data_IF_216079579141
#
_entry.id   IF_216079579141
#
_cell.length_a   1.000
_cell.length_b   1.000
_cell.length_c   1.000
_cell.angle_alpha   90.00
_cell.angle_beta   90.00
_cell.angle_gamma   90.00
#
_symmetry.space_group_name_H-M   'P 1'
#
loop_
_entity.id
_entity.type
_entity.pdbx_description
1 polymer ?
#
# COMPACT_ATOMS: atom_id res chain seq x y z
N UNK A 1 1.27 3.59 -9.81
CA UNK A 1 1.13 4.53 -10.93
C UNK A 1 2.49 5.42 -11.13
N UNK A 2 2.59 5.92 -11.96
CA UNK A 2 3.71 6.15 -12.76
C UNK A 2 5.32 4.79 -13.18
N UNK A 3 5.60 4.19 -11.53
CA UNK A 3 6.51 3.14 -11.81
C UNK A 3 6.34 2.29 -10.73
N UNK A 4 4.91 2.21 -10.41
CA UNK A 4 4.64 1.71 -9.37
C UNK A 4 3.35 0.76 -9.80
N UNK A 5 3.46 -0.54 -10.05
CA UNK A 5 2.40 -1.40 -10.13
C UNK A 5 1.40 -1.88 -8.66
N UNK A 6 0.99 -1.62 -8.05
CA UNK A 6 -0.55 -1.69 -7.33
C UNK A 6 -1.20 -3.05 -7.50
N UNK A 7 -1.40 -3.54 -6.91
CA UNK A 7 -2.35 -4.81 -6.66
C UNK A 7 -3.14 -5.04 -5.92
N UNK A 8 -4.20 -4.97 -6.32
CA UNK A 8 -5.77 -4.96 -5.21
C UNK A 8 -6.49 -6.61 -4.48
N UNK A 9 -6.21 -7.32 -3.92
CA UNK A 9 -6.99 -8.52 -3.82
C UNK A 9 -8.37 -7.85 -3.04
N UNK A 10 -8.98 -9.19 -3.18
CA UNK A 10 -10.10 -9.13 -2.47
C UNK A 10 -10.43 -10.73 -2.52
N UNK A 11 -10.07 -11.45 -1.10
CA UNK A 11 -10.04 -12.97 -0.68
C UNK A 11 -11.14 -13.17 0.08
N UNK A 12 -11.98 -13.71 -0.76
CA UNK A 12 -13.63 -14.89 0.31
C UNK A 12 -13.31 -15.99 0.69
N UNK A 13 -12.96 -16.05 1.92
CA UNK A 13 -12.71 -17.41 2.50
C UNK A 13 -13.88 -18.47 2.76
N UNK A 14 -13.79 -19.43 2.54
CA UNK A 14 -15.22 -20.68 2.70
C UNK A 14 -15.57 -20.66 4.00
N UNK A 15 -15.00 -20.04 5.31
CA UNK A 15 -15.57 -20.13 6.95
C UNK A 15 -16.41 -18.54 6.29
N UNK A 16 -16.61 -17.50 5.39
CA UNK A 16 -17.00 -16.46 5.84
C UNK A 16 -16.19 -14.95 5.67
N UNK A 17 -14.96 -15.34 5.90
CA UNK A 17 -13.80 -14.35 6.46
C UNK A 17 -13.55 -13.64 5.27
N UNK A 18 -13.25 -12.04 5.16
CA UNK A 18 -12.98 -11.03 4.15
C UNK A 18 -11.64 -10.45 3.88
N UNK A 19 -10.87 -11.10 3.27
CA UNK A 19 -9.72 -10.32 3.05
C UNK A 19 -9.53 -9.53 2.47
N UNK A 20 -9.26 -8.16 2.76
CA UNK A 20 -8.40 -6.69 1.44
C UNK A 20 -6.86 -6.47 1.92
N UNK A 21 -6.51 -6.59 0.55
CA UNK A 21 -5.06 -6.17 0.50
C UNK A 21 -4.68 -5.62 -0.60
N UNK A 22 -3.14 -4.99 -0.38
CA UNK A 22 -2.52 -4.01 -1.01
C UNK A 22 -0.85 -4.44 -1.07
N UNK A 23 -0.81 -4.55 -2.19
CA UNK A 23 0.38 -5.13 -2.77
C UNK A 23 0.55 -3.81 -3.46
N UNK A 24 2.02 -3.41 -3.40
CA UNK A 24 3.02 -2.76 -4.14
C UNK A 24 4.20 -3.44 -4.91
N UNK A 25 4.59 -3.32 -5.52
CA UNK A 25 5.63 -3.60 -6.72
C UNK A 25 5.59 -3.04 -8.18
N UNK A 26 6.40 -3.34 -8.90
CA UNK A 26 7.18 -2.54 -10.23
C UNK A 26 8.41 -1.74 -9.61
N UNK A 27 8.41 -0.46 -10.45
CA UNK A 27 10.31 -0.61 -10.19
C UNK A 27 9.87 1.02 -9.31
N UNK A 28 11.14 1.20 -8.52
CA UNK A 28 11.01 2.36 -7.44
C UNK A 28 11.32 3.88 -7.96
N UNK A 29 11.00 4.74 -7.16
CA UNK A 29 11.17 6.18 -7.74
C UNK A 29 12.63 6.41 -7.63
N UNK A 30 13.42 7.06 -8.70
CA UNK A 30 15.06 7.26 -8.31
C UNK A 30 15.26 8.39 -8.66
N UNK A 31 16.16 9.45 -7.82
CA UNK A 31 17.20 10.28 -8.43
C UNK A 31 18.67 10.05 -8.84
N UNK A 32 19.69 11.03 -10.03
CA UNK A 32 20.47 10.78 -9.69
C UNK A 32 21.42 10.84 -8.83
N UNK A 33 22.40 10.54 -8.02
CA UNK A 33 23.18 10.19 -6.40
C UNK A 33 24.44 11.36 -6.39
N UNK A 34 23.88 12.62 -5.68
CA UNK A 34 25.23 13.65 -6.07
C UNK A 34 25.64 14.33 -4.57
N UNK A 35 25.92 14.39 -4.10
CA UNK A 35 26.46 15.11 -2.47
C UNK A 35 26.40 14.33 -1.60
N UNK A 36 25.03 15.07 -0.91
CA UNK A 36 24.41 14.49 0.56
C UNK A 36 23.50 13.27 0.20
N UNK A 37 22.96 13.40 -0.96
CA UNK A 37 21.81 12.48 -1.21
C UNK A 37 21.47 11.23 -0.05
N UNK A 38 22.52 10.43 0.41
CA UNK A 38 21.87 9.47 1.30
C UNK A 38 21.06 9.96 2.26
N UNK A 39 21.51 11.18 2.50
CA UNK A 39 20.54 11.29 3.95
C UNK A 39 18.72 11.05 3.60
N UNK A 40 18.12 10.87 1.90
CA UNK A 40 17.27 11.06 1.60
C UNK A 40 17.15 9.53 0.65
N UNK A 41 17.36 8.60 1.05
CA UNK A 41 17.18 7.51 0.04
C UNK A 41 19.13 6.64 0.51
N UNK A 42 18.91 4.89 -0.18
CA UNK A 42 19.87 4.89 -0.52
C UNK A 42 20.04 4.84 -1.83
N UNK A 43 21.82 4.01 -1.99
CA UNK A 43 22.01 3.88 -3.32
C UNK A 43 21.61 2.54 -3.78
N UNK A 44 21.48 2.65 -5.00
CA UNK A 44 21.14 1.34 -5.74
C UNK A 44 21.53 1.25 -7.14
N UNK A 45 22.51 1.47 -7.44
CA UNK A 45 22.80 1.92 -8.87
C UNK A 45 24.32 2.61 -8.41
N UNK A 46 25.20 2.54 -9.68
CA UNK A 46 26.52 3.29 -9.80
C UNK A 46 26.16 4.75 -9.55
N UNK A 47 25.24 6.03 -10.25
CA UNK A 47 24.58 6.86 -10.11
C UNK A 47 23.19 7.01 -9.65
N UNK A 48 22.80 6.30 -9.16
CA UNK A 48 20.81 6.40 -8.67
C UNK A 48 20.70 5.77 -7.32
N UNK A 49 19.64 6.86 -6.69
CA UNK A 49 19.88 6.83 -5.83
C UNK A 49 18.11 6.53 -5.34
N UNK A 50 17.93 5.26 -4.86
CA UNK A 50 16.58 5.47 -4.17
C UNK A 50 15.66 6.00 -3.40
N UNK A 51 15.07 6.96 -3.63
CA UNK A 51 14.72 8.03 -2.61
C UNK A 51 13.60 7.16 -1.29
N UNK A 52 13.63 7.68 -0.50
CA UNK A 52 12.74 7.47 0.66
C UNK A 52 11.52 7.92 0.47
N UNK A 53 10.11 7.40 0.88
CA UNK A 53 8.84 7.76 0.68
C UNK A 53 7.75 6.44 1.33
N UNK A 54 6.91 7.02 1.77
CA UNK A 54 5.67 5.80 2.30
C UNK A 54 4.37 5.86 1.05
N UNK A 55 3.56 4.56 1.54
CA UNK A 55 2.96 4.25 0.79
C UNK A 55 1.43 4.19 2.18
N UNK A 56 0.20 5.31 1.62
CA UNK A 56 -1.00 4.56 2.10
C UNK A 56 -1.84 4.91 1.20
N UNK A 57 -2.89 3.85 1.94
CA UNK A 57 -4.04 3.22 1.38
C UNK A 57 -5.45 3.54 1.97
N UNK A 58 -6.59 4.11 1.65
CA UNK A 58 -7.18 4.26 2.30
C UNK A 58 -8.66 3.28 1.89
N UNK A 59 -9.35 2.83 2.86
CA UNK A 59 -10.51 1.90 2.45
C UNK A 59 -11.85 2.62 3.02
N UNK A 60 -12.86 2.23 2.91
CA UNK A 60 -14.30 2.60 3.37
C UNK A 60 -14.73 0.88 3.36
N UNK A 61 -15.20 0.53 4.77
CA UNK A 61 -15.50 -0.32 5.05
C UNK A 61 -17.12 0.00 5.36
N UNK A 62 -18.35 -0.30 4.70
CA UNK A 62 -19.53 0.09 5.20
C UNK A 62 -20.10 -1.67 5.44
N UNK A 63 -20.09 -2.16 6.88
CA UNK A 63 -20.98 -3.21 7.44
C UNK A 63 -22.26 -2.93 8.16
N UNK A 64 -23.04 -3.90 7.54
CA UNK A 64 -24.21 -4.02 8.14
C UNK A 64 -24.15 -5.47 8.50
N UNK A 65 -23.57 -5.36 9.83
CA UNK A 65 -23.91 -6.79 10.45
C UNK A 65 -25.45 -7.29 10.71
N UNK A 66 -25.88 -8.09 10.13
CA UNK A 66 -27.33 -8.11 10.88
C UNK A 66 -28.41 -7.43 10.34
N UNK A 67 -27.86 -6.54 9.50
CA UNK A 67 -28.89 -5.67 9.18
C UNK A 67 -28.23 -4.19 8.81
N UNK A 68 -29.31 -3.18 8.96
CA UNK A 68 -28.63 -1.82 9.02
C UNK A 68 -28.50 -1.03 10.16
N UNK A 69 -29.13 -1.67 11.30
CA UNK A 69 -28.82 -1.57 12.62
C UNK A 69 -27.41 -1.65 13.23
N UNK A 70 -26.37 -1.12 13.39
CA UNK A 70 -25.30 -1.51 14.05
C UNK A 70 -25.63 -1.28 15.61
N UNK A 71 -24.99 -2.32 16.53
CA UNK A 71 -25.05 -2.54 17.89
C UNK A 71 -26.69 -2.29 18.36
N UNK A 72 -27.77 -3.28 18.48
CA UNK A 72 -28.83 -3.10 19.15
C UNK A 72 -28.84 -3.72 20.99
N UNK A 73 -29.02 -3.32 21.88
CA UNK A 73 -28.81 -3.25 22.62
C UNK A 73 -30.45 -4.04 22.86
N UNK A 74 -29.29 -5.92 23.59
CA UNK A 74 -30.56 -6.35 23.92
C UNK A 74 -31.81 -6.29 25.38
#
# INVERSE_FOLDING_TARGET
MLNYDYVWDMVFHPNGAIEVKFHATGYIGSVFLFGAARRYGNQVGEHTLGTVHTHSAHYKVDLDVGGKTCWRRQ
#
